data_IF_961596050456
#
_entry.id   IF_961596050456
#
_cell.length_a   1.000
_cell.length_b   1.000
_cell.length_c   1.000
_cell.angle_alpha   90.00
_cell.angle_beta   90.00
_cell.angle_gamma   90.00
#
_symmetry.space_group_name_H-M   'P 1'
#
loop_
_entity.id
_entity.type
_entity.pdbx_description
1 polymer ?
#
# COMPACT_ATOMS: atom_id res chain seq x y z
N UNK A 1 8.53 19.78 -10.32
CA UNK A 1 7.71 18.63 -9.72
C UNK A 1 8.43 17.90 -8.37
N UNK A 2 8.10 18.38 -7.21
CA UNK A 2 8.79 18.31 -5.88
C UNK A 2 9.28 16.95 -5.64
N UNK A 3 8.68 16.24 -6.13
CA UNK A 3 9.25 14.41 -5.84
C UNK A 3 10.62 14.58 -5.92
N UNK A 4 11.54 14.62 -4.74
CA UNK A 4 12.90 14.78 -4.90
C UNK A 4 14.28 13.66 -4.37
N UNK A 5 13.20 12.67 -3.61
CA UNK A 5 13.51 11.92 -3.22
C UNK A 5 12.78 10.41 -3.45
N UNK A 6 13.78 9.60 -4.27
CA UNK A 6 13.30 8.02 -4.43
C UNK A 6 14.20 7.07 -4.14
N UNK A 7 13.67 6.14 -3.62
CA UNK A 7 14.26 4.91 -2.74
C UNK A 7 14.83 3.73 -4.00
N UNK A 8 16.16 3.08 -3.48
CA UNK A 8 16.53 2.22 -4.19
C UNK A 8 15.61 0.92 -4.23
N UNK A 9 15.61 0.83 -5.82
CA UNK A 9 14.57 -0.70 -5.94
C UNK A 9 15.03 -1.98 -4.87
N UNK A 10 13.63 -2.88 -4.78
CA UNK A 10 13.87 -3.88 -3.87
C UNK A 10 13.02 -4.82 -4.31
N UNK A 11 13.24 -6.22 -3.91
CA UNK A 11 12.10 -7.02 -4.29
C UNK A 11 11.82 -7.40 -3.01
N UNK A 12 10.53 -8.00 -2.70
CA UNK A 12 9.88 -8.41 -1.85
C UNK A 12 9.32 -9.63 -2.24
N UNK A 13 10.06 -11.06 -2.20
CA UNK A 13 9.75 -12.05 -2.77
C UNK A 13 8.72 -12.59 -2.18
N UNK A 14 8.14 -12.47 -1.19
CA UNK A 14 6.72 -13.17 -0.48
C UNK A 14 5.83 -12.59 -1.51
N UNK A 15 5.87 -11.56 -2.37
CA UNK A 15 4.66 -10.83 -3.09
C UNK A 15 5.16 -10.83 -4.61
N UNK A 16 6.41 -11.16 -4.81
CA UNK A 16 7.37 -11.56 -6.47
C UNK A 16 6.94 -9.93 -7.43
N UNK A 17 7.52 -8.98 -6.58
CA UNK A 17 7.35 -7.58 -6.58
C UNK A 17 8.41 -6.91 -6.48
N UNK A 18 8.60 -6.28 -7.48
CA UNK A 18 10.15 -5.13 -7.20
C UNK A 18 9.45 -3.56 -7.00
N UNK A 19 9.82 -2.73 -6.14
CA UNK A 19 9.29 -2.32 -5.47
C UNK A 19 9.95 -0.60 -5.29
N UNK A 20 10.07 0.28 -5.17
CA UNK A 20 10.22 1.76 -5.11
C UNK A 20 9.58 2.85 -4.42
N UNK A 21 10.09 3.88 -3.63
CA UNK A 21 8.88 4.44 -3.37
C UNK A 21 9.51 5.98 -4.05
N UNK A 22 8.32 6.70 -4.22
CA UNK A 22 8.39 8.14 -5.00
C UNK A 22 7.82 8.96 -3.47
N UNK A 23 9.26 10.13 -2.91
CA UNK A 23 8.34 11.02 -1.68
C UNK A 23 7.62 12.02 -2.18
N UNK A 24 6.40 12.31 -2.17
CA UNK A 24 6.10 13.77 -2.17
C UNK A 24 6.11 14.99 -1.18
N UNK A 25 6.38 15.76 -1.17
CA UNK A 25 6.36 16.95 -0.72
C UNK A 25 5.73 17.03 0.61
N UNK A 26 6.14 17.16 1.67
CA UNK A 26 5.88 17.35 2.83
C UNK A 26 5.25 18.99 2.52
N UNK A 27 4.37 19.11 3.30
CA UNK A 27 3.54 20.56 3.12
C UNK A 27 3.18 20.51 4.71
N UNK A 28 3.88 22.03 5.10
CA UNK A 28 3.16 22.46 6.27
C UNK A 28 2.45 24.14 6.31
N UNK A 29 1.30 23.33 6.81
CA UNK A 29 0.00 24.36 6.58
C UNK A 29 -1.03 24.75 7.81
N UNK A 30 -1.45 25.89 7.75
CA UNK A 30 -2.19 26.03 9.19
C UNK A 30 -2.95 24.90 9.68
N UNK A 31 -3.14 23.68 9.52
CA UNK A 31 -3.60 22.34 9.84
C UNK A 31 -2.44 21.66 10.45
N UNK A 32 -1.83 22.03 10.14
CA UNK A 32 -0.14 21.08 10.43
C UNK A 32 0.48 20.73 9.35
N UNK A 33 1.68 20.06 9.72
CA UNK A 33 2.71 19.37 8.48
C UNK A 33 2.25 17.87 8.65
N UNK A 34 1.52 17.86 7.42
CA UNK A 34 1.96 16.61 6.62
C UNK A 34 3.07 15.96 6.53
N UNK A 35 3.34 14.05 7.39
CA UNK A 35 4.14 13.55 6.54
C UNK A 35 3.76 13.55 5.12
N UNK A 36 5.01 13.50 4.29
CA UNK A 36 4.36 13.55 2.97
C UNK A 36 3.65 12.06 2.73
N UNK A 37 2.64 11.82 1.14
CA UNK A 37 2.57 10.59 0.80
C UNK A 37 3.61 10.60 0.18
N UNK A 38 3.57 8.78 0.13
CA UNK A 38 4.70 7.99 -1.28
C UNK A 38 3.72 7.39 -2.30
N UNK A 39 4.66 7.41 -3.60
CA UNK A 39 4.06 6.82 -4.48
C UNK A 39 4.72 5.45 -4.32
N UNK A 40 4.08 4.47 -4.17
CA UNK A 40 5.01 3.01 -4.57
C UNK A 40 4.69 2.45 -5.75
N UNK A 41 5.94 2.43 -6.43
CA UNK A 41 5.82 1.92 -7.85
C UNK A 41 5.90 0.43 -7.66
N UNK A 42 5.56 -0.47 -8.94
CA UNK A 42 5.12 -2.20 -8.51
C UNK A 42 5.72 -2.27 -10.18
N UNK A 43 6.63 -3.11 -10.28
CA UNK A 43 6.79 -4.13 -11.05
C UNK A 43 6.83 -5.15 -10.95
N UNK A 44 6.00 -6.67 -11.20
CA UNK A 44 6.36 -7.94 -11.38
C UNK A 44 7.20 -8.40 -11.70
N UNK A 45 7.85 -9.00 -10.91
CA UNK A 45 9.19 -10.18 -10.59
C UNK A 45 8.48 -11.52 -11.63
N UNK A 46 7.05 -11.52 -11.55
CA UNK A 46 6.65 -13.25 -11.78
C UNK A 46 5.51 -12.76 -12.34
N UNK A 47 4.78 -13.13 -13.92
CA UNK A 47 3.83 -12.69 -14.30
C UNK A 47 2.51 -13.56 -13.40
N UNK A 48 2.54 -14.10 -12.72
CA UNK A 48 1.42 -15.23 -12.00
C UNK A 48 1.44 -14.46 -10.70
N UNK A 49 2.13 -13.57 -10.44
CA UNK A 49 1.77 -12.96 -8.87
C UNK A 49 0.73 -11.51 -9.70
N UNK A 50 0.30 -11.33 -7.65
CA UNK A 50 -1.11 -10.30 -7.89
C UNK A 50 -1.37 -9.14 -9.18
N UNK A 51 0.20 -8.18 -9.03
CA UNK A 51 0.60 -7.30 -9.60
C UNK A 51 0.77 -7.86 -11.22
N UNK A 52 1.11 -8.92 -11.02
CA UNK A 52 1.39 -9.48 -13.16
C UNK A 52 -0.06 -9.81 -13.74
N UNK A 53 -0.89 -10.30 -13.09
CA UNK A 53 -2.23 -10.43 -13.32
C UNK A 53 -3.17 -9.83 -13.41
N UNK A 54 -2.84 -8.30 -12.85
CA UNK A 54 -3.58 -7.13 -12.81
C UNK A 54 -2.74 -5.82 -14.01
N UNK A 55 -1.86 -6.52 -14.53
CA UNK A 55 -0.95 -5.90 -15.39
C UNK A 55 -1.54 -6.39 -16.89
N UNK A 56 -1.76 -7.77 -16.72
CA UNK A 56 -2.13 -8.11 -18.04
C UNK A 56 -3.68 -7.86 -18.23
N UNK A 57 -4.83 -7.32 -17.53
CA UNK A 57 -5.66 -6.69 -17.78
C UNK A 57 -5.69 -5.11 -17.82
N UNK A 58 -4.52 -4.24 -17.58
CA UNK A 58 -4.22 -2.82 -17.81
C UNK A 58 -2.79 -2.95 -17.45
N UNK A 59 -3.07 -2.99 -19.21
CA UNK A 59 -2.07 -3.42 -19.92
C UNK A 59 -0.84 -1.78 -20.11
N UNK A 60 -1.85 -0.35 -19.53
CA UNK A 60 -0.80 0.60 -19.94
C UNK A 60 -0.60 0.72 -18.37
N UNK A 61 -0.70 0.14 -17.38
CA UNK A 61 -0.68 0.49 -15.79
C UNK A 61 -1.55 1.51 -15.42
N UNK A 62 -1.58 2.02 -14.48
CA UNK A 62 -2.69 2.59 -13.38
C UNK A 62 -2.57 2.62 -11.76
N UNK A 63 -3.26 3.33 -11.21
CA UNK A 63 -3.42 2.76 -9.65
C UNK A 63 -3.87 1.41 -9.28
N UNK A 64 -2.89 0.74 -8.86
CA UNK A 64 -3.48 -0.62 -8.34
C UNK A 64 -3.66 -0.42 -6.96
N UNK A 65 -3.26 -0.02 -5.70
CA UNK A 65 -4.43 -0.08 -4.58
C UNK A 65 -3.84 1.45 -3.76
N UNK A 66 -4.76 1.88 -3.08
CA UNK A 66 -4.25 3.01 -1.87
C UNK A 66 -4.07 2.52 -0.36
N UNK A 67 -3.00 2.75 -0.15
CA UNK A 67 -3.03 2.56 1.39
C UNK A 67 -3.08 3.49 2.57
N UNK A 68 -3.53 2.97 3.90
CA UNK A 68 -4.02 3.84 4.69
C UNK A 68 -3.05 3.07 5.74
N UNK A 69 -2.58 4.33 6.75
CA UNK A 69 -1.95 3.76 7.69
C UNK A 69 -2.99 3.68 8.88
N UNK A 70 -3.15 2.37 9.95
CA UNK A 70 -3.61 2.59 11.23
C UNK A 70 -2.12 2.21 12.61
N UNK A 71 -2.75 2.38 13.86
CA UNK A 71 -2.23 2.24 14.64
C UNK A 71 -2.03 0.96 15.57
N UNK A 72 -2.89 0.21 14.73
CA UNK A 72 -3.04 -1.33 15.56
C UNK A 72 -3.91 -2.08 14.43
N UNK A 73 -2.81 -3.23 13.71
CA UNK A 73 -3.56 -3.85 12.75
C UNK A 73 -4.54 -4.49 13.10
N UNK A 74 -4.62 -5.26 14.24
CA UNK A 74 -5.48 -6.46 14.98
C UNK A 74 -7.08 -5.62 15.22
N UNK A 75 -6.92 -4.11 16.04
CA UNK A 75 -7.83 -3.34 15.87
C UNK A 75 -8.69 -3.27 14.29
N UNK A 76 -7.60 -2.67 13.76
CA UNK A 76 -8.44 -2.34 12.36
C UNK A 76 -8.67 -3.45 11.68
N UNK A 77 -8.41 -4.33 11.65
CA UNK A 77 -8.91 -5.56 10.79
C UNK A 77 -10.40 -6.21 11.73
N UNK A 78 -10.02 -6.14 12.33
CA UNK A 78 -11.63 -6.54 13.91
C UNK A 78 -13.04 -5.41 13.54
N UNK A 79 -12.28 -3.96 13.48
CA UNK A 79 -13.40 -3.25 13.16
C UNK A 79 -13.85 -3.14 11.52
N UNK A 80 -12.94 -3.40 10.85
CA UNK A 80 -13.49 -3.69 9.36
C UNK A 80 -14.24 -5.21 9.45
N UNK A 81 -14.40 -6.08 10.00
CA UNK A 81 -14.63 -7.11 9.80
C UNK A 81 -16.31 -6.94 10.77
N UNK A 82 -16.25 -6.30 11.87
CA UNK A 82 -17.84 -5.79 12.07
C UNK A 82 -18.48 -5.04 11.80
N UNK A 83 -17.86 -4.24 10.42
CA UNK A 83 -18.24 -3.60 9.24
C UNK A 83 -18.99 -4.62 8.39
N UNK A 84 -18.86 -5.53 8.22
CA UNK A 84 -19.28 -6.76 7.38
C UNK A 84 -18.39 -6.18 6.42
N UNK A 85 -16.82 -5.81 6.18
CA UNK A 85 -16.16 -5.35 4.99
C UNK A 85 -15.28 -6.63 4.74
N UNK A 86 -15.21 -6.92 3.60
CA UNK A 86 -14.54 -8.40 2.91
C UNK A 86 -12.67 -8.40 3.30
N UNK A 87 -12.70 -8.35 3.97
CA UNK A 87 -10.66 -8.40 4.21
C UNK A 87 -9.99 -9.64 3.68
N UNK A 88 -9.39 -8.92 3.02
CA UNK A 88 -8.86 -10.77 1.90
C UNK A 88 -7.14 -10.98 2.89
N UNK A 89 -7.79 -12.28 3.46
CA UNK A 89 -6.73 -12.80 4.13
C UNK A 89 -6.14 -12.34 5.21
N UNK A 90 -5.05 -13.40 5.97
CA UNK A 90 -4.76 -12.71 7.23
C UNK A 90 -4.00 -11.76 6.95
N UNK A 91 -3.30 -10.63 8.29
CA UNK A 91 -2.59 -9.66 7.81
C UNK A 91 -1.04 -10.34 8.08
N UNK A 92 -0.35 -10.22 7.09
CA UNK A 92 1.35 -9.93 6.59
C UNK A 92 2.20 -8.69 6.33
N UNK A 93 3.79 -9.48 6.30
CA UNK A 93 4.29 -8.40 6.68
C UNK A 93 4.37 -8.03 4.60
N UNK A 94 3.98 -6.65 4.40
CA UNK A 94 4.59 -5.52 3.54
C UNK A 94 5.81 -4.90 3.84
N UNK A 95 5.95 -4.02 2.14
CA UNK A 95 7.00 -3.18 1.72
C UNK A 95 7.92 -2.63 2.58
N UNK A 96 7.24 -1.69 3.79
CA UNK A 96 8.17 -1.44 5.00
C UNK A 96 8.22 -2.08 6.19
N UNK A 97 8.39 -3.59 5.91
CA UNK A 97 8.44 -4.17 6.41
C UNK A 97 7.27 -4.40 7.89
N UNK A 98 6.02 -3.45 7.82
CA UNK A 98 5.05 -3.46 8.98
C UNK A 98 4.11 -4.64 8.90
N UNK A 99 3.18 -5.01 9.55
CA UNK A 99 2.05 -5.68 9.01
C UNK A 99 0.75 -4.90 8.10
N UNK A 100 0.03 -5.89 6.61
CA UNK A 100 -0.76 -5.06 6.17
C UNK A 100 -1.86 -6.22 6.34
N UNK A 101 -2.57 -5.64 5.45
CA UNK A 101 -4.17 -6.21 5.27
C UNK A 101 -4.88 -5.57 3.98
N UNK A 102 -5.50 -6.17 3.34
CA UNK A 102 -6.58 -5.92 2.24
C UNK A 102 -7.76 -5.79 2.31
N UNK A 103 -8.78 -4.60 2.14
CA UNK A 103 -9.96 -5.10 1.64
C UNK A 103 -10.51 -4.97 0.44
N UNK A 104 -11.51 -6.11 0.26
CA UNK A 104 -11.62 -5.64 -1.17
C UNK A 104 -12.63 -4.77 -2.07
N UNK A 105 -11.99 -4.47 -3.40
CA UNK A 105 -12.85 -3.37 -3.96
C UNK A 105 -14.45 -2.87 -3.67
N UNK A 106 -15.13 -4.14 -3.77
CA UNK A 106 -16.51 -4.00 -3.46
C UNK A 106 -17.21 -3.35 -2.28
N UNK A 107 -16.27 -3.38 -1.10
CA UNK A 107 -16.72 -2.36 0.03
C UNK A 107 -15.98 -1.40 -0.17
N UNK A 108 -15.11 -0.91 -0.74
CA UNK A 108 -14.42 0.26 -1.09
C UNK A 108 -14.28 1.22 -2.12
N UNK A 109 -15.51 1.16 -2.93
CA UNK A 109 -15.85 1.90 -3.67
C UNK A 109 -15.45 1.68 -4.94
N UNK A 110 -14.43 0.53 -5.16
CA UNK A 110 -14.12 -0.20 -6.60
C UNK A 110 -12.63 -0.22 -5.93
N UNK A 111 -12.22 0.60 -5.21
CA UNK A 111 -10.31 0.69 -5.13
C UNK A 111 -10.20 -0.39 -4.26
N UNK A 112 -9.02 -1.11 -5.02
CA UNK A 112 -7.93 -2.16 -3.42
C UNK A 112 -8.01 -1.21 -2.33
N UNK A 113 -8.37 -1.54 -1.44
CA UNK A 113 -7.70 -0.49 -0.41
C UNK A 113 -6.39 -1.48 0.69
N UNK A 114 -5.42 -1.17 1.07
CA UNK A 114 -4.09 -1.37 1.84
C UNK A 114 -4.57 -0.59 3.30
N UNK A 115 -4.48 -1.98 3.94
CA UNK A 115 -4.26 -1.07 5.42
C UNK A 115 -3.03 -1.50 5.93
N UNK A 116 -2.33 -0.30 6.56
CA UNK A 116 -0.80 -0.55 7.17
C UNK A 116 -0.69 -0.66 8.34
N UNK A 117 0.22 -1.37 9.24
CA UNK A 117 0.42 -0.52 10.64
C UNK A 117 1.54 0.72 10.18
N UNK A 118 1.31 1.33 11.22
CA UNK A 118 2.07 2.44 11.36
C UNK A 118 3.74 2.00 11.60
N UNK A 119 4.62 2.55 11.25
CA UNK A 119 6.05 1.78 11.22
C UNK A 119 6.70 2.52 12.59
N UNK A 120 7.02 1.80 13.10
CA UNK A 120 7.61 2.03 14.81
C UNK A 120 9.00 2.72 14.23
N UNK A 121 9.58 3.09 13.31
CA UNK A 121 10.94 3.90 13.58
C UNK A 121 10.43 4.46 11.28
N UNK A 122 11.20 5.46 11.35
CA UNK A 122 11.11 5.94 9.90
C UNK A 122 11.31 5.13 8.65
N UNK A 123 10.27 5.70 7.85
CA UNK A 123 10.02 4.96 6.47
C UNK A 123 9.84 5.74 5.66
#
# INVERSE_FOLDING_TARGET
MGAAVVTEPFVLESQKVRVCFVETPQESGALGTTGGTQIELLEPTDPDSAVGKWLAKNPLGGQHHICYEVEDIAEAKAWFERQGKRVLGEPRVGAHGTMIFFVHPKDMGGQLTEIMERPKGAH
#
